data_IF_713182875157
#
_entry.id   IF_713182875157
#
_cell.length_a   1.000
_cell.length_b   1.000
_cell.length_c   1.000
_cell.angle_alpha   90.00
_cell.angle_beta   90.00
_cell.angle_gamma   90.00
#
_symmetry.space_group_name_H-M   'P 1'
#
loop_
_entity.id
_entity.type
_entity.pdbx_description
1 polymer ?
#
# COMPACT_ATOMS: atom_id res chain seq x y z
N UNK A 1 -14.29 -22.01 6.42
CA UNK A 1 -15.64 -20.91 5.68
C UNK A 1 -14.71 -19.43 6.72
N UNK A 2 -14.22 -19.05 6.43
CA UNK A 2 -14.49 -17.34 6.83
C UNK A 2 -15.74 -16.61 7.02
N UNK A 3 -16.60 -16.84 7.89
CA UNK A 3 -17.33 -16.12 7.58
C UNK A 3 -17.33 -14.38 7.95
N UNK A 4 -17.29 -13.26 6.78
CA UNK A 4 -17.07 -12.24 7.04
C UNK A 4 -18.06 -11.86 7.25
N UNK A 5 -18.95 -11.20 8.53
CA UNK A 5 -20.26 -11.28 8.80
C UNK A 5 -20.24 -9.21 9.04
N UNK A 6 -18.65 -8.71 8.25
CA UNK A 6 -18.81 -6.96 7.90
C UNK A 6 -17.75 -6.71 7.30
N UNK A 7 -18.23 -6.22 5.57
CA UNK A 7 -17.62 -5.60 5.20
C UNK A 7 -17.71 -4.29 5.14
N UNK A 8 -16.80 -3.43 5.40
CA UNK A 8 -16.17 -2.42 5.84
C UNK A 8 -15.91 -1.46 4.84
N UNK A 9 -16.40 -0.67 4.17
CA UNK A 9 -15.72 0.44 3.36
C UNK A 9 -15.08 1.17 3.76
N UNK A 10 -13.66 1.62 3.77
CA UNK A 10 -13.01 2.43 3.95
C UNK A 10 -12.59 3.68 3.21
N UNK A 11 -13.21 4.74 2.52
CA UNK A 11 -12.49 5.84 1.35
C UNK A 11 -11.93 6.58 2.65
N UNK A 12 -10.50 6.84 2.35
CA UNK A 12 -9.14 7.36 2.73
C UNK A 12 -9.24 8.92 2.12
N UNK A 13 -9.91 9.39 1.95
CA UNK A 13 -10.24 10.10 1.20
C UNK A 13 -10.03 11.83 1.88
N UNK A 14 -9.94 11.59 3.20
CA UNK A 14 -10.41 12.77 4.00
C UNK A 14 -8.82 12.45 4.84
N UNK A 15 -8.02 12.56 4.53
CA UNK A 15 -6.77 12.13 4.59
C UNK A 15 -5.85 13.92 4.54
N UNK A 16 -5.74 14.73 5.20
CA UNK A 16 -4.83 15.77 5.52
C UNK A 16 -3.86 15.83 4.74
N UNK A 17 -3.82 16.13 3.45
CA UNK A 17 -2.48 16.25 1.81
C UNK A 17 -2.11 17.64 2.49
N UNK A 18 -0.89 17.78 2.95
CA UNK A 18 0.02 18.90 2.74
C UNK A 18 0.74 18.79 1.08
N UNK A 19 0.33 20.23 0.96
CA UNK A 19 1.05 20.56 -0.59
C UNK A 19 2.08 19.78 -0.61
N UNK A 20 3.14 20.03 0.14
CA UNK A 20 4.73 19.55 0.38
C UNK A 20 5.01 18.48 0.32
N UNK A 21 4.19 17.51 1.04
CA UNK A 21 4.66 16.58 1.01
C UNK A 21 3.40 15.34 0.67
N UNK A 22 2.62 14.89 -0.06
CA UNK A 22 1.27 14.47 -0.27
C UNK A 22 1.23 13.06 0.11
N UNK A 23 2.59 12.20 0.42
CA UNK A 23 2.78 10.84 0.70
C UNK A 23 3.31 10.47 2.63
N UNK A 24 3.04 12.27 3.38
CA UNK A 24 3.36 12.09 4.83
C UNK A 24 2.71 11.35 5.37
N UNK A 25 2.85 10.69 6.75
CA UNK A 25 2.22 9.81 7.73
C UNK A 25 1.25 10.65 8.02
N UNK A 26 0.16 10.34 8.56
CA UNK A 26 -0.79 11.36 9.52
C UNK A 26 -0.38 11.06 10.91
N UNK A 27 -0.59 11.70 12.10
CA UNK A 27 -0.32 11.18 13.46
C UNK A 27 -0.94 10.18 14.00
N UNK A 28 -0.47 9.48 15.13
CA UNK A 28 -0.97 8.55 15.53
C UNK A 28 -2.50 8.94 16.58
N UNK A 29 -2.29 9.84 16.53
CA UNK A 29 -3.77 10.64 17.29
C UNK A 29 -4.59 10.62 16.08
N UNK A 30 -4.32 11.22 14.70
CA UNK A 30 -5.39 11.45 13.77
C UNK A 30 -5.85 9.79 13.46
N UNK A 31 -4.69 8.54 13.41
CA UNK A 31 -5.47 7.62 12.93
C UNK A 31 -5.87 6.71 14.16
N UNK A 32 -5.71 7.03 15.33
CA UNK A 32 -6.79 6.17 16.48
C UNK A 32 -8.12 7.12 16.60
N UNK A 33 -8.62 8.39 16.14
CA UNK A 33 -9.73 8.89 15.82
C UNK A 33 -9.94 8.28 14.57
N UNK A 34 -9.43 7.90 13.67
CA UNK A 34 -10.16 7.58 12.38
C UNK A 34 -10.51 5.93 12.82
N UNK A 35 -9.17 5.31 13.14
CA UNK A 35 -9.67 3.64 13.30
C UNK A 35 -11.43 3.80 14.47
N UNK A 36 -11.08 4.83 15.14
CA UNK A 36 -12.12 4.14 16.04
C UNK A 36 -13.30 4.51 15.63
N UNK A 37 -13.45 5.83 14.75
CA UNK A 37 -14.71 5.90 14.15
C UNK A 37 -15.21 5.16 13.01
N UNK A 38 -14.17 4.12 12.67
CA UNK A 38 -14.19 2.74 11.48
C UNK A 38 -14.72 2.01 12.22
N UNK A 39 -14.49 1.50 13.66
CA UNK A 39 -14.84 0.38 14.65
C UNK A 39 -13.63 -0.68 14.00
N UNK A 40 -12.82 -0.12 13.42
CA UNK A 40 -11.18 -0.86 13.54
C UNK A 40 -11.06 -1.53 14.89
N UNK A 41 -10.69 -2.36 14.93
CA UNK A 41 -9.41 -3.49 16.11
C UNK A 41 -8.83 -3.94 15.35
N UNK A 42 -8.22 -4.17 16.36
CA UNK A 42 -6.78 -5.17 16.54
C UNK A 42 -6.56 -6.74 16.20
N UNK A 43 -7.95 -7.51 16.68
CA UNK A 43 -8.15 -8.98 16.20
C UNK A 43 -9.56 -9.34 15.05
N UNK A 44 -10.22 -8.52 14.83
CA UNK A 44 -11.18 -8.84 13.67
C UNK A 44 -10.90 -8.78 12.13
N UNK A 45 -11.23 -9.47 11.33
CA UNK A 45 -10.47 -9.25 10.07
C UNK A 45 -10.90 -8.17 9.57
N UNK A 46 -10.09 -7.64 8.97
CA UNK A 46 -10.45 -6.27 7.85
C UNK A 46 -10.20 -6.61 6.51
N UNK A 47 -11.32 -6.61 5.94
CA UNK A 47 -10.96 -6.56 4.20
C UNK A 47 -10.67 -5.18 3.75
N UNK A 48 -9.92 -4.79 2.74
CA UNK A 48 -9.90 -3.52 2.26
C UNK A 48 -10.40 -3.73 0.99
N UNK A 49 -11.48 -2.85 0.29
CA UNK A 49 -11.80 -2.93 -0.74
C UNK A 49 -11.33 -1.76 -1.89
N UNK A 50 -11.20 -1.64 -3.14
CA UNK A 50 -11.27 -0.70 -4.12
C UNK A 50 -12.19 -0.99 -5.10
N UNK A 51 -11.89 -0.10 -6.03
CA UNK A 51 -13.11 0.31 -7.32
C UNK A 51 -12.29 -1.19 -8.41
N UNK A 52 -11.06 -1.04 -8.44
CA UNK A 52 -10.61 -2.25 -9.36
C UNK A 52 -10.65 -1.72 -10.67
N UNK A 53 -9.87 -0.69 -11.12
CA UNK A 53 -10.05 0.13 -12.35
C UNK A 53 -8.73 -0.47 -12.90
N UNK A 54 -7.51 -0.22 -12.13
CA UNK A 54 -5.94 -0.53 -12.48
C UNK A 54 -5.04 -0.70 -11.61
N UNK A 55 -3.42 -0.31 -11.72
CA UNK A 55 -2.42 -0.59 -10.50
C UNK A 55 -2.19 0.49 -9.76
N UNK A 56 -2.74 1.34 -10.35
CA UNK A 56 -2.75 2.79 -9.29
C UNK A 56 -3.63 2.86 -8.51
N UNK A 57 -5.30 2.92 -8.50
CA UNK A 57 -6.39 2.26 -7.93
C UNK A 57 -6.24 1.18 -6.47
N UNK A 58 -5.56 -0.11 -7.20
CA UNK A 58 -4.99 -0.82 -6.27
C UNK A 58 -3.79 -0.46 -4.95
N UNK A 59 -2.98 0.35 -5.46
CA UNK A 59 -2.25 1.15 -5.12
C UNK A 59 -2.19 1.67 -3.47
N UNK A 60 -3.47 2.50 -4.38
CA UNK A 60 -4.10 3.12 -2.90
C UNK A 60 -4.88 2.39 -1.85
N UNK A 61 -5.50 1.21 -2.40
CA UNK A 61 -5.29 -0.07 -1.13
C UNK A 61 -4.23 -0.75 -0.60
N UNK A 62 -3.21 -0.91 -1.38
CA UNK A 62 -1.85 -1.76 -0.74
C UNK A 62 -1.42 -0.29 0.75
N UNK A 63 -1.37 0.60 0.06
CA UNK A 63 -1.06 2.37 1.03
C UNK A 63 -1.65 2.05 2.57
N UNK A 64 -2.87 1.78 2.15
CA UNK A 64 -4.18 1.68 3.38
C UNK A 64 -4.18 0.12 4.03
N UNK A 65 -3.49 -0.34 3.55
CA UNK A 65 -3.07 -2.17 4.33
C UNK A 65 -1.70 -2.09 4.73
N UNK A 66 -0.77 -1.20 4.33
CA UNK A 66 0.53 -0.60 4.89
C UNK A 66 0.24 -0.18 6.08
N UNK A 67 -0.73 0.98 6.07
CA UNK A 67 -0.56 1.80 7.40
C UNK A 67 -1.47 1.57 8.12
N UNK A 68 -2.73 0.54 8.14
CA UNK A 68 -3.20 -0.86 9.25
C UNK A 68 -2.59 -1.43 9.82
N UNK A 69 -1.27 -2.39 9.26
CA UNK A 69 -0.56 -3.18 9.49
C UNK A 69 0.21 -2.89 10.41
N UNK A 70 1.16 -1.35 10.01
CA UNK A 70 2.37 -0.48 10.99
C UNK A 70 1.40 0.32 12.37
N UNK A 71 -0.30 0.18 11.95
CA UNK A 71 -1.20 0.33 13.54
C UNK A 71 -1.41 -0.64 14.19
N UNK A 72 -0.99 -2.02 13.89
CA UNK A 72 -0.60 -3.18 14.49
C UNK A 72 -2.30 -3.59 14.39
N UNK A 73 -2.77 -3.77 13.20
CA UNK A 73 -3.87 -4.24 12.87
C UNK A 73 -3.21 -5.76 12.06
N UNK A 74 -3.60 -6.93 12.50
CA UNK A 74 -3.30 -8.47 12.15
C UNK A 74 -3.97 -9.20 10.94
N UNK A 75 -4.80 -9.23 11.36
CA UNK A 75 -6.19 -9.74 10.19
C UNK A 75 -5.92 -8.79 9.39
N UNK A 76 -5.57 -8.75 7.99
CA UNK A 76 -5.53 -7.80 6.77
C UNK A 76 -5.68 -8.86 5.81
N UNK A 77 -6.85 -8.45 4.82
CA UNK A 77 -6.82 -8.40 3.02
C UNK A 77 -6.84 -7.33 2.23
N UNK A 78 -6.69 -7.49 0.90
CA UNK A 78 -7.10 -7.00 0.18
C UNK A 78 -8.00 -7.19 -0.88
N UNK A 79 -9.05 -7.24 -1.61
CA UNK A 79 -10.04 -7.59 -2.40
C UNK A 79 -9.17 -7.77 -3.36
N UNK A 80 -9.07 -9.25 -4.49
CA UNK A 80 -8.53 -8.44 -5.34
C UNK A 80 -8.79 -8.46 -6.64
N UNK A 81 -8.66 -7.38 -7.56
CA UNK A 81 -9.27 -6.99 -8.77
C UNK A 81 -10.78 -5.98 -8.21
N UNK A 82 -10.89 -5.62 -6.87
CA UNK A 82 -11.52 -4.85 -6.29
C UNK A 82 -12.91 -5.42 -6.50
N UNK A 83 -13.88 -4.20 -6.22
CA UNK A 83 -15.41 -4.48 -6.64
C UNK A 83 -15.74 -4.61 -7.97
N UNK A 84 -15.23 -4.14 -9.11
CA UNK A 84 -15.21 -4.64 -10.34
C UNK A 84 -15.21 -6.34 -10.61
N UNK A 85 -13.97 -6.90 -9.82
CA UNK A 85 -14.52 -8.22 -9.85
C UNK A 85 -15.28 -8.89 -9.30
N UNK A 86 -15.45 -8.83 -8.07
CA UNK A 86 -16.81 -8.85 -6.96
C UNK A 86 -18.27 -8.33 -7.58
N UNK A 87 -18.49 -7.63 -8.53
CA UNK A 87 -19.89 -7.18 -9.29
C UNK A 87 -19.68 -8.37 -10.44
N UNK A 88 -18.59 -8.22 -10.99
CA UNK A 88 -19.00 -9.37 -12.08
C UNK A 88 -19.41 -11.05 -11.80
N UNK A 89 -19.70 -11.88 -11.07
CA UNK A 89 -20.68 -12.29 -10.04
C UNK A 89 -21.61 -11.89 -9.26
N UNK A 90 -23.24 -12.08 -10.34
CA UNK A 90 -24.27 -11.81 -10.12
C UNK A 90 -24.53 -12.05 -8.85
N UNK A 91 -24.26 -13.58 -8.08
CA UNK A 91 -24.57 -14.11 -7.03
C UNK A 91 -23.85 -13.65 -5.85
N UNK A 92 -23.06 -12.85 -6.01
CA UNK A 92 -22.09 -12.31 -4.77
C UNK A 92 -23.09 -10.89 -3.73
N UNK A 93 -23.22 -10.80 -3.05
CA UNK A 93 -24.35 -9.39 -2.71
C UNK A 93 -23.88 -8.13 -2.44
N UNK A 94 -24.22 -6.75 -3.01
CA UNK A 94 -24.17 -5.66 -2.61
C UNK A 94 -24.93 -5.27 -1.86
N UNK A 95 -24.51 -3.80 -1.62
CA UNK A 95 -26.15 -3.17 -0.38
C UNK A 95 -25.43 -1.90 -1.13
N UNK A 96 -26.47 -0.77 -1.25
CA UNK A 96 -26.29 0.66 -1.24
C UNK A 96 -27.01 1.48 -0.08
N UNK A 97 -27.29 0.59 1.11
CA UNK A 97 -27.63 1.10 2.50
C UNK A 97 -26.27 1.03 3.01
N UNK A 98 -25.47 2.01 3.38
CA UNK A 98 -24.03 2.17 4.25
C UNK A 98 -24.43 1.73 5.35
N UNK A 99 -23.43 0.97 6.06
CA UNK A 99 -22.97 -0.23 7.22
C UNK A 99 -22.73 1.65 8.38
N UNK A 100 -23.55 1.59 9.29
CA UNK A 100 -22.89 2.19 10.08
C UNK A 100 -22.09 1.71 11.37
N UNK A 101 -20.70 1.94 11.35
CA UNK A 101 -19.71 1.04 12.10
C UNK A 101 -19.90 1.64 13.75
N UNK A 102 -20.04 0.72 14.71
CA UNK A 102 -19.87 0.79 16.18
C UNK A 102 -18.56 1.64 16.14
N UNK A 103 -18.34 2.65 16.72
CA UNK A 103 -17.25 2.97 17.08
C UNK A 103 -16.17 2.03 18.15
N UNK A 104 -15.21 1.98 18.23
CA UNK A 104 -13.99 1.03 18.49
C UNK A 104 -13.35 1.73 19.69
N UNK A 105 -12.74 1.32 21.22
CA UNK A 105 -11.52 1.40 21.57
C UNK A 105 -10.07 1.25 21.13
N UNK A 106 -9.69 1.26 19.75
CA UNK A 106 -8.05 1.15 19.34
C UNK A 106 -7.40 2.29 19.77
N UNK A 107 -6.20 2.10 20.18
CA UNK A 107 -5.77 3.31 20.39
C UNK A 107 -4.51 3.10 19.22
N UNK A 108 -3.63 3.58 18.56
CA UNK A 108 -2.47 3.66 17.87
C UNK A 108 -1.72 4.21 17.77
N UNK A 109 -0.40 3.19 17.85
CA UNK A 109 1.04 3.67 18.06
C UNK A 109 1.77 2.98 16.49
N UNK A 110 1.87 3.60 15.47
CA UNK A 110 2.30 3.43 14.17
C UNK A 110 3.88 2.87 14.67
N UNK A 111 4.01 1.52 14.11
CA UNK A 111 5.43 1.33 14.03
C UNK A 111 6.26 1.30 12.96
N UNK A 112 7.65 1.74 12.98
CA UNK A 112 8.53 2.20 12.02
C UNK A 112 8.72 0.94 11.29
N UNK A 113 8.46 -0.24 11.71
CA UNK A 113 9.33 -1.55 11.39
C UNK A 113 9.23 -2.10 9.39
N UNK A 114 7.99 -1.21 8.97
CA UNK A 114 7.87 -0.95 7.70
C UNK A 114 7.95 0.60 7.16
N UNK A 115 8.85 1.03 7.50
CA UNK A 115 9.12 2.54 7.45
C UNK A 115 10.64 2.73 7.32
N UNK A 116 10.77 2.55 6.30
CA UNK A 116 12.03 3.55 5.92
C UNK A 116 11.87 5.37 5.95
N UNK A 117 12.83 5.78 6.66
CA UNK A 117 12.79 7.38 6.75
C UNK A 117 13.72 7.63 5.32
N UNK A 118 13.85 9.16 5.16
CA UNK A 118 14.81 9.88 4.51
C UNK A 118 16.48 9.52 5.27
N UNK A 119 16.58 9.49 6.53
CA UNK A 119 18.23 9.20 6.99
C UNK A 119 18.50 7.81 6.40
N UNK A 120 17.42 6.72 6.83
CA UNK A 120 17.34 5.43 6.44
C UNK A 120 17.95 5.35 4.63
N UNK A 121 17.04 5.84 3.80
CA UNK A 121 17.63 5.78 2.40
C UNK A 121 18.88 6.38 2.06
N UNK A 122 19.04 7.85 2.87
CA UNK A 122 20.40 8.46 2.72
C UNK A 122 21.76 7.51 3.24
N UNK A 123 21.54 6.50 4.14
CA UNK A 123 22.36 5.35 4.78
C UNK A 123 22.75 4.76 3.54
N UNK A 124 21.83 4.28 2.80
CA UNK A 124 21.70 3.37 1.57
C UNK A 124 22.74 4.28 0.53
N UNK A 125 22.08 5.49 0.31
CA UNK A 125 23.00 5.60 -0.95
C UNK A 125 24.00 5.93 -0.84
N UNK A 126 24.63 6.11 0.90
CA UNK A 126 26.13 6.33 0.90
C UNK A 126 26.54 5.36 0.75
N UNK A 127 26.08 3.73 1.18
CA UNK A 127 26.79 2.65 1.57
C UNK A 127 27.60 2.25 2.76
N UNK A 128 26.39 2.93 3.96
CA UNK A 128 26.51 3.34 5.17
C UNK A 128 25.54 1.70 5.66
N UNK A 129 25.00 1.50 4.62
CA UNK A 129 23.32 0.43 4.89
C UNK A 129 23.61 -0.40 3.70
N UNK A 130 23.62 -1.75 4.22
CA UNK A 130 23.32 -2.52 3.07
C UNK A 130 22.07 -3.18 2.51
N UNK A 131 20.72 -2.41 2.53
CA UNK A 131 19.72 -2.54 1.78
C UNK A 131 19.69 -2.13 0.43
N UNK A 132 18.91 -2.99 0.23
CA UNK A 132 18.28 -2.74 -1.82
C UNK A 132 17.57 -1.77 -1.59
N UNK A 133 17.63 -0.67 -2.61
CA UNK A 133 16.66 0.58 -3.24
C UNK A 133 15.93 0.07 -4.71
N UNK A 134 14.70 -0.25 -4.39
CA UNK A 134 13.77 -0.89 -5.88
C UNK A 134 12.90 0.51 -5.63
N UNK A 135 12.80 0.72 -6.81
CA UNK A 135 12.51 1.85 -7.46
C UNK A 135 10.89 1.17 -8.12
N UNK A 136 9.66 1.37 -8.08
CA UNK A 136 8.60 0.39 -8.13
C UNK A 136 7.89 1.71 -9.31
N UNK A 137 8.23 3.12 -9.50
CA UNK A 137 7.75 3.55 -10.52
C UNK A 137 7.50 2.86 -11.82
N UNK A 138 6.64 3.81 -12.31
CA UNK A 138 6.90 2.88 -14.10
C UNK A 138 8.57 3.92 -14.81
N UNK A 139 8.89 3.31 -15.92
CA UNK A 139 9.98 3.30 -16.52
C UNK A 139 10.56 4.66 -16.74
N UNK A 140 9.52 5.58 -16.97
CA UNK A 140 9.89 6.82 -17.33
C UNK A 140 9.95 7.72 -16.47
N UNK A 141 9.71 7.62 -15.26
CA UNK A 141 9.91 8.05 -13.80
C UNK A 141 11.33 7.82 -13.41
N UNK A 142 11.76 6.33 -13.53
CA UNK A 142 13.10 5.78 -13.36
C UNK A 142 14.78 6.75 -14.22
N UNK A 143 14.02 6.08 -15.59
CA UNK A 143 15.09 7.00 -16.08
C UNK A 143 14.69 8.36 -16.92
N UNK A 144 14.29 9.09 -15.49
CA UNK A 144 13.92 10.47 -15.67
C UNK A 144 13.27 11.58 -16.78
N UNK A 145 12.54 10.47 -17.60
CA UNK A 145 11.58 11.02 -19.11
C UNK A 145 10.43 11.33 -18.43
N UNK A 146 9.90 11.28 -17.18
CA UNK A 146 8.97 11.71 -15.82
C UNK A 146 9.44 12.27 -14.67
N UNK A 147 8.45 13.56 -14.42
CA UNK A 147 8.80 13.96 -12.78
C UNK A 147 7.07 13.72 -12.20
N UNK A 148 7.40 13.76 -11.11
CA UNK A 148 6.24 14.01 -10.24
C UNK A 148 6.05 15.86 -9.87
N UNK A 149 4.81 16.19 -10.28
CA UNK A 149 5.06 17.60 -9.82
C UNK A 149 5.50 18.28 -8.64
N UNK A 150 5.08 17.28 -7.67
CA UNK A 150 6.18 17.50 -5.88
C UNK A 150 7.82 17.20 -6.25
N UNK A 151 8.49 16.59 -7.24
CA UNK A 151 9.99 16.27 -7.16
C UNK A 151 10.66 17.22 -7.75
N UNK A 152 11.84 17.81 -6.81
CA UNK A 152 12.48 18.59 -6.85
C UNK A 152 13.43 18.25 -8.50
N UNK A 153 13.57 17.18 -8.69
CA UNK A 153 14.17 16.62 -10.04
C UNK A 153 13.46 15.27 -10.76
N UNK A 154 13.54 15.43 -12.11
CA UNK A 154 13.28 13.60 -12.28
C UNK A 154 15.06 12.79 -12.41
N UNK A 155 14.35 11.95 -12.32
CA UNK A 155 15.09 10.25 -12.33
C UNK A 155 14.83 9.31 -11.07
N UNK A 156 16.11 8.91 -10.84
CA UNK A 156 15.71 7.93 -9.76
C UNK A 156 16.79 8.15 -8.40
N UNK A 157 16.87 7.25 -7.65
CA UNK A 157 17.83 7.33 -6.52
C UNK A 157 19.02 6.51 -6.69
N UNK A 158 20.42 7.29 -6.62
CA UNK A 158 21.63 6.62 -6.95
C UNK A 158 21.54 4.96 -6.33
N UNK A 159 22.25 4.15 -7.21
CA UNK A 159 22.09 2.46 -6.91
C UNK A 159 20.99 2.01 -6.52
N UNK A 160 19.44 2.53 -7.29
CA UNK A 160 18.56 1.99 -7.14
C UNK A 160 18.44 0.72 -8.24
N UNK A 161 17.78 -0.28 -7.35
CA UNK A 161 17.25 -1.20 -9.25
C UNK A 161 15.71 -0.91 -9.46
N UNK A 162 15.36 -0.76 -10.53
CA UNK A 162 14.54 -0.87 -11.30
C UNK A 162 13.14 -1.99 -11.24
N UNK A 163 12.28 -1.69 -10.37
CA UNK A 163 11.20 -2.95 -10.47
C UNK A 163 9.29 -2.13 -10.67
N UNK A 164 9.27 -2.23 -11.81
CA UNK A 164 7.93 -1.08 -11.77
C UNK A 164 6.48 -2.25 -11.06
N UNK A 165 6.17 -1.33 -10.27
CA UNK A 165 4.85 -2.14 -9.45
C UNK A 165 3.98 -3.46 -10.76
N UNK A 166 3.83 -2.44 -11.75
CA UNK A 166 2.94 -3.40 -12.46
C UNK A 166 3.24 -4.60 -12.79
N UNK A 167 4.48 -5.42 -12.66
CA UNK A 167 4.62 -6.86 -12.84
C UNK A 167 4.02 -7.35 -11.84
N UNK A 168 3.71 -7.36 -10.44
CA UNK A 168 2.10 -7.46 -9.60
C UNK A 168 1.51 -8.00 -9.92
N UNK A 169 0.68 -7.88 -11.40
CA UNK A 169 -0.48 -7.71 -11.82
C UNK A 169 -0.48 -8.33 -13.38
N UNK A 170 -1.83 -8.86 -13.01
CA UNK A 170 -2.12 -10.26 -14.53
C UNK A 170 -2.46 -9.45 -15.80
N UNK A 171 -2.22 -8.15 -15.98
CA UNK A 171 -3.06 -7.05 -16.87
C UNK A 171 -4.35 -7.15 -16.81
N UNK A 172 -5.24 -7.85 -15.93
CA UNK A 172 -6.52 -7.46 -15.83
C UNK A 172 -7.16 -7.04 -14.87
N UNK A 173 -5.72 -6.03 -14.11
CA UNK A 173 -6.08 -5.75 -12.85
C UNK A 173 -6.20 -6.26 -11.69
N UNK A 174 -5.63 -7.57 -11.50
CA UNK A 174 -5.23 -8.18 -10.45
C UNK A 174 -4.23 -8.26 -10.18
N UNK A 175 -3.93 -8.76 -8.96
CA UNK A 175 -2.52 -9.29 -8.62
C UNK A 175 -2.64 -10.77 -9.04
N UNK A 176 -1.02 -11.48 -9.34
CA UNK A 176 -0.51 -12.39 -9.51
C UNK A 176 -0.89 -13.52 -9.03
N UNK A 177 -1.03 -14.79 -9.10
CA UNK A 177 -1.10 -15.78 -8.02
C UNK A 177 0.02 -15.85 -7.00
N UNK A 178 0.02 -16.71 -6.36
CA UNK A 178 1.30 -16.72 -5.19
C UNK A 178 2.49 -17.37 -5.51
N UNK A 179 1.95 -18.44 -6.83
CA UNK A 179 3.51 -18.86 -7.00
C UNK A 179 3.94 -18.45 -8.30
N UNK A 180 3.44 -17.66 -8.93
CA UNK A 180 3.55 -16.58 -9.75
C UNK A 180 4.86 -15.48 -9.13
N UNK A 181 4.08 -14.78 -8.24
CA UNK A 181 4.44 -13.63 -6.98
C UNK A 181 5.86 -14.54 -6.69
N UNK A 182 6.04 -15.53 -6.62
CA UNK A 182 7.06 -16.20 -5.56
C UNK A 182 8.37 -16.45 -6.61
N UNK A 183 8.22 -16.87 -7.83
CA UNK A 183 8.67 -16.88 -8.94
C UNK A 183 9.73 -15.32 -9.35
N UNK A 184 8.79 -14.44 -9.31
CA UNK A 184 8.81 -13.44 -9.51
C UNK A 184 9.47 -12.76 -8.54
N UNK A 185 9.65 -12.73 -7.43
CA UNK A 185 10.47 -12.53 -6.40
C UNK A 185 11.90 -13.05 -6.55
N UNK A 186 11.59 -14.02 -6.52
CA UNK A 186 12.91 -15.08 -7.04
C UNK A 186 14.04 -14.52 -7.62
N UNK A 187 13.53 -14.67 -9.34
CA UNK A 187 14.36 -13.91 -10.39
C UNK A 187 14.65 -12.59 -9.77
N UNK A 188 13.82 -12.18 -9.42
CA UNK A 188 14.97 -10.24 -8.82
C UNK A 188 15.64 -10.20 -7.57
N UNK A 189 15.60 -11.91 -7.22
CA UNK A 189 16.64 -11.76 -6.17
C UNK A 189 15.84 -11.14 -4.35
N UNK A 190 14.37 -10.93 -4.41
CA UNK A 190 13.96 -10.05 -3.15
C UNK A 190 14.22 -10.95 -2.00
N UNK A 191 14.40 -12.20 -1.85
CA UNK A 191 14.72 -13.07 -1.20
C UNK A 191 16.11 -13.46 -0.62
N UNK A 192 17.07 -13.03 -1.64
CA UNK A 192 18.27 -13.50 -1.17
C UNK A 192 19.52 -12.46 -0.96
N UNK A 193 18.85 -11.12 -0.58
CA UNK A 193 19.93 -10.24 -0.31
C UNK A 193 19.95 -9.14 0.00
N UNK A 194 19.49 -9.30 1.51
CA UNK A 194 18.90 -8.26 2.40
C UNK A 194 17.96 -7.61 2.88
N UNK A 195 18.19 -6.63 3.55
CA UNK A 195 16.62 -5.34 3.71
C UNK A 195 16.15 -4.95 1.73
N UNK A 196 14.84 -5.09 1.85
CA UNK A 196 14.61 -4.05 0.37
C UNK A 196 13.99 -2.74 0.94
N UNK A 197 14.55 -1.82 0.38
CA UNK A 197 13.29 -0.45 0.11
C UNK A 197 12.70 -0.66 -0.86
N UNK A 198 11.71 -0.42 -1.15
CA UNK A 198 10.63 -0.34 -2.16
C UNK A 198 10.54 1.38 -2.13
N UNK A 199 9.85 2.42 -2.98
CA UNK A 199 9.87 3.81 -3.36
C UNK A 199 9.61 3.77 -4.15
N UNK A 200 8.41 5.00 -4.07
CA UNK A 200 7.35 5.80 -5.41
C UNK A 200 7.42 7.49 -5.35
N UNK A 201 6.85 8.43 -5.86
CA UNK A 201 6.68 9.44 -5.59
C UNK A 201 5.49 9.63 -4.03
N UNK A 202 4.75 8.84 -3.80
CA UNK A 202 3.56 9.44 -3.02
C UNK A 202 3.41 7.76 -1.98
N UNK A 203 3.89 7.17 -2.10
CA UNK A 203 3.67 5.66 -1.05
C UNK A 203 2.70 4.59 -1.50
N UNK A 204 1.94 4.56 -2.77
CA UNK A 204 0.62 3.73 -3.15
C UNK A 204 1.77 3.00 -3.98
N UNK A 205 2.69 2.89 -5.02
CA UNK A 205 3.05 2.12 -5.74
C UNK A 205 4.10 1.07 -4.78
N UNK A 206 4.95 1.52 -4.12
CA UNK A 206 5.69 1.38 -3.10
C UNK A 206 5.47 0.22 -2.00
N UNK A 207 4.03 0.43 -1.66
CA UNK A 207 3.66 -0.13 -0.49
C UNK A 207 3.25 -1.94 -0.78
#
# INVERSE_FOLDING_TARGET
MVEINTVKIVTISNVPRTSTNPGQLVTDAHLTNLFQRLGLTTDKPTVITYQGKNETDFGAAARVYWTLKSAGIKHLAILNGGMNAWTKDASRPVSATPAIPQPSKIAVTFSNKWLATRNNVLAVVKGEDDARLIDARPEAFYRGKKQHPAAARPGTLPGSDYFAHSKWFDGGGSIIDESAAQALASSNRFKKEGPLVSFCNTGHWAA
#
